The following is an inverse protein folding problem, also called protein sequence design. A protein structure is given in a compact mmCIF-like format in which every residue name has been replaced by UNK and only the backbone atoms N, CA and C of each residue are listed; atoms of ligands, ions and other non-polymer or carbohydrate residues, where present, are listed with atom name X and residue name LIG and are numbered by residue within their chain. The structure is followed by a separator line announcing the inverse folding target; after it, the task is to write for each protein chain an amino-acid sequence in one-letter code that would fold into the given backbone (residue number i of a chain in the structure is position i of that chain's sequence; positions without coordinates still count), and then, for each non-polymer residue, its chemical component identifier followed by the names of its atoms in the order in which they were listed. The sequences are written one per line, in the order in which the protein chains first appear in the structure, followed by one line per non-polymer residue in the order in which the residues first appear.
data_IF_658198993273
#
_entry.id   IF_658198993273
#
_cell.length_a   1.000
_cell.length_b   1.000
_cell.length_c   1.000
_cell.angle_alpha   90.00
_cell.angle_beta   90.00
_cell.angle_gamma   90.00
#
_symmetry.space_group_name_H-M   'P 1'
#
loop_
_entity.id
_entity.type
_entity.pdbx_description
1 polymer ?
#
# COMPACT_ATOMS: atom_id res chain seq x y z
N UNK A 1 -32.34 2.72 13.32
CA UNK A 1 -30.82 2.31 13.44
C UNK A 1 -30.59 1.29 14.14
N UNK A 2 -30.31 -0.04 13.53
CA UNK A 2 -30.19 -1.44 14.23
C UNK A 2 -28.52 -1.25 14.02
N UNK A 3 -27.29 -1.23 15.16
CA UNK A 3 -26.52 -1.50 15.28
C UNK A 3 -26.05 -3.04 15.59
N UNK A 4 -25.73 -4.07 14.74
CA UNK A 4 -25.55 -5.61 14.94
C UNK A 4 -24.24 -5.34 15.61
N UNK A 5 -24.81 -5.75 16.94
CA UNK A 5 -23.50 -6.10 17.57
C UNK A 5 -23.08 -7.90 17.82
N UNK A 6 -22.08 -8.46 17.17
CA UNK A 6 -21.47 -9.66 17.34
C UNK A 6 -20.64 -9.42 18.61
N UNK A 7 -20.94 -10.41 19.59
CA UNK A 7 -19.90 -10.12 21.03
C UNK A 7 -19.74 -11.66 20.58
N UNK A 8 -17.85 -11.55 20.83
CA UNK A 8 -16.80 -12.59 20.47
C UNK A 8 -15.82 -11.87 21.74
N UNK A 9 -16.29 -12.59 23.08
CA UNK A 9 -14.79 -12.33 24.39
C UNK A 9 -13.99 -10.73 24.14
N UNK A 10 -14.71 -10.02 24.97
CA UNK A 10 -13.70 -8.89 25.32
C UNK A 10 -13.83 -8.08 24.61
N UNK A 11 -13.79 -7.77 22.94
CA UNK A 11 -13.34 -6.72 21.95
C UNK A 11 -14.92 -6.30 21.39
N UNK A 12 -15.19 -5.11 21.58
CA UNK A 12 -16.45 -4.71 20.50
C UNK A 12 -15.58 -4.51 18.94
N UNK A 13 -15.72 -5.20 18.35
CA UNK A 13 -15.67 -4.85 16.96
C UNK A 13 -16.40 -3.64 16.60
N UNK A 14 -15.68 -2.18 16.45
CA UNK A 14 -16.38 -1.21 15.86
C UNK A 14 -16.41 -1.67 14.40
N UNK A 15 -17.71 -2.14 13.75
CA UNK A 15 -17.75 -1.70 12.47
C UNK A 15 -17.46 -0.73 11.77
N UNK A 16 -16.47 0.28 10.95
CA UNK A 16 -16.96 1.43 10.15
C UNK A 16 -17.91 1.78 9.54
N UNK A 17 -18.81 2.75 9.41
CA UNK A 17 -19.22 3.16 8.73
C UNK A 17 -19.05 3.55 7.75
N UNK A 18 -19.75 3.66 6.39
CA UNK A 18 -18.79 4.78 5.14
C UNK A 18 -19.63 4.80 4.20
N UNK A 19 -21.09 4.42 4.72
CA UNK A 19 -21.98 5.08 4.28
C UNK A 19 -21.98 6.96 4.03
N UNK A 20 -22.35 7.09 2.68
CA UNK A 20 -22.11 8.69 2.47
C UNK A 20 -20.99 8.97 2.41
N UNK A 21 -20.29 8.45 2.67
CA UNK A 21 -19.03 9.07 2.16
C UNK A 21 -17.93 9.00 0.75
N UNK A 22 -17.84 9.52 0.04
CA UNK A 22 -16.36 9.44 -1.21
C UNK A 22 -15.47 9.10 -1.15
N UNK A 23 -15.02 8.02 -1.62
CA UNK A 23 -13.75 7.82 -1.75
C UNK A 23 -12.81 9.07 -2.13
N UNK A 24 -11.92 9.14 -1.88
CA UNK A 24 -10.63 10.47 -2.56
C UNK A 24 -9.96 10.04 -3.75
N UNK A 25 -9.62 8.46 -3.42
CA UNK A 25 -9.09 7.82 -4.97
C UNK A 25 -9.95 6.15 -5.24
N UNK A 26 -9.63 6.17 -6.36
CA UNK A 26 -10.57 4.49 -7.06
C UNK A 26 -9.48 3.97 -7.74
N UNK A 27 -8.99 3.03 -6.99
CA UNK A 27 -8.11 2.25 -8.53
C UNK A 27 -8.98 1.13 -8.82
N UNK A 28 -7.84 -0.07 -9.84
CA UNK A 28 -8.93 -0.67 -10.61
C UNK A 28 -9.43 -1.69 -9.67
N UNK A 29 -9.29 -2.28 -8.61
CA UNK A 29 -9.61 -2.97 -7.71
C UNK A 29 -10.03 -2.99 -6.39
N UNK A 30 -9.80 -1.43 -6.10
CA UNK A 30 -9.48 -0.55 -4.38
C UNK A 30 -10.46 0.55 -4.69
N UNK A 31 -11.10 0.76 -3.73
CA UNK A 31 -11.80 2.09 -3.32
C UNK A 31 -10.70 2.29 -1.86
N UNK A 32 -10.10 4.13 -2.12
CA UNK A 32 -9.38 4.56 -0.77
C UNK A 32 -10.86 5.49 -0.08
N UNK A 33 -10.74 5.38 1.16
CA UNK A 33 -11.17 6.12 1.79
C UNK A 33 -10.57 7.18 3.69
N UNK A 34 -10.64 8.31 3.40
CA UNK A 34 -10.34 9.04 4.86
C UNK A 34 -10.51 8.23 5.87
N UNK A 35 -9.90 7.88 7.09
CA UNK A 35 -10.95 7.37 8.28
C UNK A 35 -11.34 8.56 8.61
N UNK A 36 -12.94 7.98 9.08
CA UNK A 36 -14.00 9.13 9.64
C UNK A 36 -13.79 9.22 10.78
N UNK A 37 -12.64 8.59 12.05
CA UNK A 37 -12.42 8.85 12.99
C UNK A 37 -10.92 9.15 13.04
N UNK A 38 -10.31 9.16 12.00
CA UNK A 38 -8.97 9.33 12.44
C UNK A 38 -8.25 9.90 10.69
N UNK A 39 -8.21 11.09 10.63
CA UNK A 39 -7.89 11.92 9.33
C UNK A 39 -6.49 11.68 9.10
N UNK A 40 -5.67 10.71 9.31
CA UNK A 40 -4.54 10.61 9.51
C UNK A 40 -4.37 8.67 9.04
N UNK A 41 -5.70 8.37 8.68
CA UNK A 41 -5.67 7.31 8.18
C UNK A 41 -6.46 6.75 6.82
N UNK A 42 -6.27 5.56 5.87
CA UNK A 42 -6.69 5.71 5.02
C UNK A 42 -7.48 4.55 5.12
N UNK A 43 -8.39 4.02 4.72
CA UNK A 43 -9.08 2.07 4.57
C UNK A 43 -9.10 2.21 3.31
N UNK A 44 -8.12 1.04 2.55
CA UNK A 44 -8.70 0.27 1.54
C UNK A 44 -9.54 -0.98 1.26
N UNK A 45 -10.84 -0.27 0.64
CA UNK A 45 -11.29 -1.46 0.69
C UNK A 45 -11.44 -2.32 -0.78
N UNK A 46 -11.34 -3.33 -0.68
CA UNK A 46 -11.62 -3.86 -2.52
C UNK A 46 -13.47 -3.88 -3.15
N UNK A 47 -13.56 -3.88 -3.92
CA UNK A 47 -14.67 -2.80 -4.44
C UNK A 47 -15.72 -4.24 -4.34
N UNK A 48 -17.00 -3.53 -4.13
CA UNK A 48 -17.94 -4.93 -3.86
C UNK A 48 -18.09 -5.16 -5.35
N UNK A 49 -18.55 -6.54 -5.24
CA UNK A 49 -18.49 -7.30 -6.24
C UNK A 49 -17.21 -8.05 -6.93
N UNK A 50 -16.47 -7.21 -6.60
CA UNK A 50 -14.98 -7.87 -7.31
C UNK A 50 -14.59 -9.08 -7.58
N UNK A 51 -14.88 -9.68 -6.59
CA UNK A 51 -14.27 -10.98 -6.15
C UNK A 51 -15.33 -12.03 -6.29
N UNK A 52 -16.71 -11.62 -6.58
CA UNK A 52 -17.16 -12.69 -7.10
C UNK A 52 -17.30 -12.83 -8.83
N UNK A 53 -17.30 -10.92 -9.49
CA UNK A 53 -16.82 -11.12 -11.22
C UNK A 53 -16.12 -12.07 -11.34
N UNK A 54 -14.76 -11.88 -10.31
CA UNK A 54 -13.55 -12.57 -10.69
C UNK A 54 -14.19 -14.16 -10.66
N UNK A 55 -14.54 -14.55 -9.76
CA UNK A 55 -15.12 -16.24 -9.50
C UNK A 55 -15.99 -16.43 -11.02
N UNK A 56 -17.03 -15.54 -11.38
CA UNK A 56 -17.54 -16.25 -12.31
C UNK A 56 -16.73 -16.18 -13.98
N UNK A 57 -16.02 -15.00 -14.23
CA UNK A 57 -15.02 -14.88 -15.17
C UNK A 57 -13.70 -15.57 -15.77
N UNK A 58 -13.36 -16.57 -14.36
CA UNK A 58 -11.87 -17.25 -13.84
C UNK A 58 -12.14 -18.29 -15.32
N UNK A 59 -10.97 -18.28 -15.83
CA UNK A 59 -10.51 -19.48 -17.17
C UNK A 59 -9.93 -19.91 -16.17
N UNK A 60 -10.51 -21.80 -16.63
CA UNK A 60 -10.50 -23.00 -15.90
C UNK A 60 -8.96 -22.98 -15.21
N UNK A 61 -7.70 -22.98 -15.71
CA UNK A 61 -6.57 -23.16 -14.88
C UNK A 61 -6.57 -21.19 -13.63
N UNK A 62 -7.09 -20.53 -13.78
CA UNK A 62 -7.14 -19.49 -12.64
C UNK A 62 -8.58 -19.91 -11.32
N UNK A 63 -8.80 -21.01 -12.03
CA UNK A 63 -9.99 -21.55 -10.44
C UNK A 63 -9.30 -22.57 -9.51
N UNK A 64 -7.94 -23.52 -10.45
CA UNK A 64 -6.95 -23.73 -9.02
C UNK A 64 -6.42 -22.73 -8.18
N UNK A 65 -6.37 -21.43 -8.43
CA UNK A 65 -5.72 -20.65 -7.24
C UNK A 65 -7.08 -20.12 -6.47
N UNK A 66 -6.76 -20.29 -5.30
CA UNK A 66 -7.88 -20.00 -4.00
C UNK A 66 -8.07 -18.17 -4.34
N UNK A 67 -9.42 -17.91 -4.10
CA UNK A 67 -9.78 -16.12 -4.33
C UNK A 67 -9.12 -15.52 -3.44
N UNK A 68 -8.57 -16.05 -2.17
CA UNK A 68 -7.91 -14.67 -1.50
C UNK A 68 -6.52 -14.22 -1.89
N UNK A 69 -6.55 -15.50 -2.97
CA UNK A 69 -4.80 -14.91 -3.99
C UNK A 69 -5.19 -13.61 -4.73
N UNK A 70 -6.12 -13.42 -5.24
CA UNK A 70 -6.86 -11.89 -5.88
C UNK A 70 -7.27 -10.75 -5.12
N UNK A 71 -7.41 -10.89 -3.52
CA UNK A 71 -7.91 -9.93 -2.87
C UNK A 71 -6.26 -9.15 -2.28
N UNK A 72 -6.51 -7.75 -2.52
CA UNK A 72 -5.35 -7.22 -2.67
C UNK A 72 -5.08 -6.85 -1.55
N UNK A 73 -6.28 -6.38 -0.14
CA UNK A 73 -6.01 -6.01 1.02
C UNK A 73 -4.86 -7.46 2.01
N UNK A 74 -5.76 -8.45 1.08
CA UNK A 74 -4.50 -9.91 1.95
C UNK A 74 -3.04 -9.62 1.47
N UNK A 75 -2.91 -9.58 0.22
CA UNK A 75 -1.38 -9.54 -0.57
C UNK A 75 -0.72 -8.48 0.65
N UNK A 76 -1.74 -7.38 0.38
CA UNK A 76 -0.93 -5.94 0.84
C UNK A 76 -0.29 -5.96 2.80
N UNK A 77 -1.32 -7.32 3.35
CA UNK A 77 -1.01 -7.88 4.71
C UNK A 77 0.03 -8.73 4.76
N UNK A 78 0.15 -9.66 3.49
CA UNK A 78 1.05 -10.28 3.77
C UNK A 78 2.14 -9.58 2.97
N UNK A 79 2.47 -8.86 2.24
CA UNK A 79 3.45 -7.80 2.13
C UNK A 79 4.20 -6.79 3.04
N UNK A 80 3.34 -6.05 4.37
CA UNK A 80 3.79 -6.16 5.63
C UNK A 80 4.32 -7.04 6.35
N UNK A 81 4.30 -8.19 6.12
CA UNK A 81 4.61 -9.05 6.82
C UNK A 81 6.05 -9.64 6.40
N UNK A 82 6.66 -9.09 5.38
CA UNK A 82 8.27 -9.05 4.89
C UNK A 82 9.60 -9.20 6.07
N UNK A 83 10.12 -9.84 5.73
CA UNK A 83 11.20 -10.31 7.08
C UNK A 83 11.58 -8.86 7.32
N UNK A 84 12.22 -8.03 6.22
CA UNK A 84 12.98 -6.51 6.33
C UNK A 84 11.65 -5.66 7.66
N UNK A 85 10.25 -5.60 7.50
CA UNK A 85 9.29 -4.66 8.51
C UNK A 85 9.61 -5.21 9.88
N UNK A 86 9.84 -6.95 10.24
CA UNK A 86 9.62 -7.51 11.52
C UNK A 86 11.07 -7.32 12.30
N UNK A 87 12.45 -6.44 11.70
CA UNK A 87 13.54 -6.25 12.40
C UNK A 87 12.70 -5.01 13.41
N UNK A 88 11.92 -4.12 13.61
CA UNK A 88 11.48 -3.18 14.31
C UNK A 88 12.30 -2.12 14.02
N UNK A 89 12.59 -1.86 12.79
CA UNK A 89 13.73 -0.65 12.62
C UNK A 89 13.11 0.42 12.77
N UNK A 90 12.74 1.96 13.51
CA UNK A 90 12.04 2.84 13.26
C UNK A 90 12.33 3.32 11.62
N UNK A 91 13.65 3.64 11.56
CA UNK A 91 14.45 4.28 9.64
C UNK A 91 13.09 3.44 8.51
N UNK A 92 12.66 2.76 8.75
CA UNK A 92 11.95 1.95 7.84
C UNK A 92 11.06 2.72 7.36
N UNK A 93 10.13 2.96 8.59
CA UNK A 93 9.00 3.90 8.44
C UNK A 93 9.03 5.53 7.31
N UNK A 94 10.37 5.97 7.38
CA UNK A 94 10.23 7.11 6.90
C UNK A 94 10.17 7.32 4.49
N UNK A 95 9.83 6.17 4.48
CA UNK A 95 9.69 5.95 3.22
C UNK A 95 8.61 5.15 2.73
N UNK A 96 7.99 4.42 4.11
CA UNK A 96 6.82 3.65 4.30
C UNK A 96 5.53 4.20 4.57
N UNK A 97 4.43 3.96 4.10
CA UNK A 97 3.25 4.65 4.62
C UNK A 97 3.05 3.54 5.95
N UNK A 98 2.88 3.78 7.27
CA UNK A 98 2.08 2.48 8.56
C UNK A 98 1.48 1.84 7.85
N UNK A 99 1.50 0.36 7.96
CA UNK A 99 -0.09 -0.40 7.98
C UNK A 99 -0.69 -0.83 9.61
N UNK A 100 -1.85 -0.55 9.52
CA UNK A 100 -2.42 -0.39 11.35
C UNK A 100 -3.17 -1.39 11.70
N UNK A 101 -3.65 -2.72 10.19
CA UNK A 101 -4.20 -3.66 10.46
C UNK A 101 -5.69 -3.94 9.35
N UNK A 102 -6.46 -5.22 9.34
CA UNK A 102 -7.13 -5.08 8.58
C UNK A 102 -8.36 -4.62 9.89
N UNK A 103 -9.12 -3.53 9.50
CA UNK A 103 -10.54 -3.28 9.86
C UNK A 103 -11.94 -3.25 9.02
N UNK A 104 -13.07 -3.83 10.14
CA UNK A 104 -14.70 -4.51 9.17
C UNK A 104 -14.88 -2.76 9.10
N UNK A 105 -15.28 -2.81 7.82
CA UNK A 105 -16.12 -1.70 7.71
C UNK A 105 -17.69 -2.08 6.73
N UNK A 106 -18.58 -1.58 6.97
CA UNK A 106 -20.23 -1.88 6.65
C UNK A 106 -19.93 -2.18 4.68
N UNK A 107 -19.03 -2.06 3.94
CA UNK A 107 -18.49 -2.59 2.70
C UNK A 107 -17.83 -3.44 2.65
N UNK A 108 -17.38 -4.15 3.10
CA UNK A 108 -15.95 -5.27 3.45
C UNK A 108 -14.85 -4.87 4.25
N UNK A 109 -13.90 -5.86 4.07
CA UNK A 109 -12.76 -5.69 4.91
C UNK A 109 -11.71 -4.89 4.38
N UNK A 110 -11.43 -3.62 5.17
CA UNK A 110 -10.45 -3.20 4.58
C UNK A 110 -8.75 -2.79 5.40
N UNK A 111 -7.67 -2.81 4.49
CA UNK A 111 -6.83 -2.09 4.64
C UNK A 111 -6.74 -0.91 4.84
N UNK A 112 -5.89 -0.47 6.85
CA UNK A 112 -5.97 0.48 7.49
C UNK A 112 -4.33 0.91 6.98
N UNK A 113 -4.05 1.83 6.65
CA UNK A 113 -2.56 2.53 6.28
C UNK A 113 -2.58 3.65 6.90
N UNK A 114 -1.21 4.36 7.12
CA UNK A 114 -1.03 6.17 7.21
C UNK A 114 -1.41 6.50 6.00
N UNK A 115 -2.49 7.87 6.52
CA UNK A 115 -3.45 8.41 4.98
C UNK A 115 -1.39 9.66 5.13
N UNK A 116 -0.75 9.63 3.97
CA UNK A 116 0.34 10.69 3.65
C UNK A 116 -0.58 12.36 3.51
N UNK A 117 -0.13 13.18 4.33
CA UNK A 117 -0.90 14.77 4.40
C UNK A 117 0.49 15.98 4.27
N UNK A 118 -0.26 16.87 3.69
CA UNK A 118 0.52 18.15 3.37
C UNK A 118 -0.25 19.25 3.99
N UNK A 119 0.25 19.96 5.27
CA UNK A 119 -0.58 20.90 5.36
C UNK A 119 -1.70 20.49 6.01
N UNK A 120 -2.58 19.73 5.87
CA UNK A 120 -4.00 18.77 6.01
C UNK A 120 -4.55 18.46 4.41
N UNK A 121 -3.80 18.71 3.71
CA UNK A 121 -4.56 17.99 2.21
C UNK A 121 -3.49 16.84 2.29
N UNK A 122 -4.42 16.05 1.18
CA UNK A 122 -3.53 14.32 0.89
C UNK A 122 -2.84 14.98 0.11
N UNK A 123 -1.50 13.80 0.52
CA UNK A 123 -0.23 13.95 -0.50
C UNK A 123 -0.59 13.90 -2.06
N UNK A 124 -0.12 14.42 -2.70
CA UNK A 124 -0.24 14.56 -4.36
C UNK A 124 0.80 13.11 -4.28
N UNK A 125 0.67 12.20 -5.59
CA UNK A 125 1.20 11.13 -6.25
C UNK A 125 2.79 11.74 -6.86
N UNK A 126 3.42 11.11 -7.00
CA UNK A 126 4.95 11.45 -8.07
C UNK A 126 4.50 11.31 -9.36
N UNK A 127 3.55 10.68 -9.75
CA UNK A 127 3.20 10.77 -11.23
C UNK A 127 2.42 12.18 -11.12
N UNK A 128 1.54 12.75 -9.98
CA UNK A 128 1.02 13.95 -10.57
C UNK A 128 1.86 14.96 -10.68
N UNK A 129 3.10 15.02 -9.91
CA UNK A 129 4.16 16.16 -9.76
C UNK A 129 4.65 15.92 -11.17
N UNK A 130 5.01 14.67 -11.31
CA UNK A 130 6.69 14.36 -12.48
C UNK A 130 5.26 15.20 -13.70
N UNK A 131 3.88 14.55 -13.60
CA UNK A 131 3.39 15.39 -15.10
C UNK A 131 3.44 16.92 -14.93
N UNK A 132 3.46 17.29 -13.67
CA UNK A 132 3.12 19.04 -13.74
C UNK A 132 4.63 19.83 -13.50
N UNK A 133 5.42 18.72 -13.13
CA UNK A 133 6.82 20.15 -12.94
C UNK A 133 7.99 19.40 -13.84
N UNK A 134 7.84 18.01 -14.17
CA UNK A 134 8.85 17.22 -14.65
C UNK A 134 9.83 16.61 -13.20
N UNK A 135 10.97 16.47 -14.07
CA UNK A 135 12.17 15.95 -13.15
C UNK A 135 12.79 17.32 -12.74
N UNK A 136 12.76 18.09 -11.64
CA UNK A 136 13.32 18.74 -11.26
C UNK A 136 14.43 18.46 -9.98
N UNK A 137 15.71 19.24 -9.74
CA UNK A 137 16.87 18.67 -9.23
C UNK A 137 16.52 18.06 -7.51
N UNK A 138 15.78 18.95 -6.87
CA UNK A 138 14.80 17.88 -5.54
C UNK A 138 14.29 17.15 -5.67
N UNK A 139 13.58 16.42 -6.60
CA UNK A 139 12.71 15.30 -6.39
C UNK A 139 14.12 14.32 -6.75
N UNK A 140 15.00 14.49 -8.10
CA UNK A 140 16.17 13.90 -8.11
C UNK A 140 16.95 13.32 -6.71
N UNK A 141 17.54 14.48 -5.82
CA UNK A 141 17.73 14.43 -4.88
C UNK A 141 16.88 12.97 -3.85
N UNK A 142 14.96 13.21 -3.93
CA UNK A 142 14.06 12.93 -3.28
C UNK A 142 14.66 11.50 -3.54
N UNK A 143 14.74 10.98 -5.01
CA UNK A 143 14.53 9.81 -5.61
C UNK A 143 15.64 8.94 -5.17
N UNK A 144 16.68 9.71 -5.35
CA UNK A 144 18.35 8.80 -4.61
C UNK A 144 18.38 8.48 -3.35
N UNK A 145 17.57 9.32 -2.37
CA UNK A 145 17.86 9.16 -1.02
C UNK A 145 16.68 7.91 -0.79
N UNK A 146 15.31 7.89 -1.83
CA UNK A 146 14.39 6.69 -1.20
C UNK A 146 15.21 5.58 -2.00
N UNK A 147 15.98 5.66 -3.06
CA UNK A 147 16.65 4.46 -3.54
C UNK A 147 17.56 3.80 -2.66
N UNK A 148 18.51 5.14 -1.83
CA UNK A 148 19.60 4.63 -1.08
C UNK A 148 18.76 3.57 0.42
N UNK A 149 17.70 3.86 0.85
CA UNK A 149 16.57 3.65 1.97
C UNK A 149 15.91 2.25 1.54
N UNK A 150 15.91 2.12 0.08
CA UNK A 150 15.51 0.48 -0.92
C UNK A 150 16.53 -0.36 -0.66
N UNK A 151 17.95 0.12 -0.28
CA UNK A 151 18.97 -0.69 -0.59
C UNK A 151 19.30 -0.88 0.80
N UNK A 152 19.14 -0.02 2.24
CA UNK A 152 19.61 -0.38 2.92
C UNK A 152 18.34 -1.20 3.82
N UNK A 153 17.30 -0.64 3.63
CA UNK A 153 16.20 -2.11 4.37
C UNK A 153 15.46 -2.68 3.85
N UNK A 154 16.59 -3.12 2.34
CA UNK A 154 15.88 -4.08 1.39
C UNK A 154 14.55 -4.68 1.17
N UNK A 155 13.31 -3.13 1.63
CA UNK A 155 11.85 -3.48 1.44
C UNK A 155 11.96 -3.97 -0.07
N UNK A 156 11.20 -4.99 -0.50
CA UNK A 156 10.46 -5.92 -1.50
C UNK A 156 9.78 -4.95 -2.16
N UNK A 157 9.71 -4.76 -2.92
CA UNK A 157 8.30 -4.25 -3.70
C UNK A 157 7.55 -4.61 -5.29
N UNK A 158 6.59 -4.58 -5.34
CA UNK A 158 5.96 -5.61 -6.95
C UNK A 158 5.99 -4.22 -8.18
N UNK A 159 5.88 -3.28 -7.58
CA UNK A 159 5.96 -1.62 -8.07
C UNK A 159 5.97 -0.69 -7.83
N UNK A 160 7.53 -0.42 -8.15
CA UNK A 160 7.92 1.00 -8.20
C UNK A 160 7.36 2.16 -9.12
N UNK A 161 6.63 2.15 -9.18
CA UNK A 161 5.44 3.31 -10.37
C UNK A 161 5.30 4.76 -9.46
N UNK A 162 5.33 5.59 -10.49
CA UNK A 162 5.20 6.54 -9.85
C UNK A 162 4.00 7.21 -8.96
N UNK A 163 2.88 6.55 -9.57
CA UNK A 163 1.36 6.26 -8.76
C UNK A 163 1.30 5.44 -7.66
N UNK A 164 1.96 4.52 -7.28
CA UNK A 164 2.54 4.13 -6.03
C UNK A 164 3.40 4.69 -4.67
N UNK A 165 3.94 5.87 -5.47
CA UNK A 165 4.66 6.70 -4.43
C UNK A 165 3.96 8.25 -4.47
N UNK A 166 4.08 8.90 -3.05
CA UNK A 166 3.74 9.94 -2.81
C UNK A 166 4.47 11.12 -2.61
N UNK A 167 4.52 12.08 -2.38
CA UNK A 167 5.34 12.97 -1.71
C UNK A 167 5.20 13.69 -0.64
N UNK A 168 5.21 13.43 0.82
CA UNK A 168 5.69 14.02 1.90
C UNK A 168 6.46 15.16 1.93
N UNK A 169 6.54 16.30 3.22
CA UNK A 169 7.05 17.31 3.35
C UNK A 169 7.37 17.12 4.90
N UNK A 170 8.72 16.92 4.95
CA UNK A 170 9.58 17.01 6.47
C UNK A 170 10.76 17.83 6.28
N UNK A 171 9.96 18.90 7.20
CA UNK A 171 11.58 20.36 7.47
C UNK A 171 11.19 20.86 5.82
N UNK A 172 10.73 21.12 4.85
CA UNK A 172 11.20 21.44 3.81
C UNK A 172 11.72 20.98 2.88
N UNK A 173 11.32 19.24 2.97
CA UNK A 173 11.93 18.64 2.36
C UNK A 173 10.97 17.75 1.57
N UNK A 174 11.39 17.13 0.18
CA UNK A 174 9.87 16.24 -0.50
C UNK A 174 10.64 15.11 0.16
N UNK A 175 9.67 13.98 0.71
CA UNK A 175 10.16 12.56 0.88
C UNK A 175 9.10 11.91 0.36
N UNK A 176 9.92 11.15 -0.55
CA UNK A 176 9.16 9.65 -1.00
C UNK A 176 9.01 8.68 -0.01
N UNK A 177 6.90 8.52 -0.22
CA UNK A 177 6.58 7.35 0.71
C UNK A 177 5.42 6.24 -0.16
N UNK A 178 5.99 5.15 -0.03
CA UNK A 178 5.62 4.09 -0.95
C UNK A 178 4.28 3.78 0.18
N UNK A 179 2.83 4.22 -0.69
CA UNK A 179 1.40 3.77 -0.03
C UNK A 179 0.83 2.64 -0.86
N UNK A 180 1.50 1.97 -1.75
CA UNK A 180 1.17 0.30 -2.48
C UNK A 180 2.21 -0.18 -2.92
N UNK A 181 1.64 -1.88 -3.54
CA UNK A 181 2.46 -1.71 -4.58
C UNK A 181 3.52 -2.92 -3.39
N UNK A 182 3.67 -3.29 -2.32
CA UNK A 182 4.38 -3.44 -1.46
C UNK A 182 4.77 -5.77 -1.70
N UNK A 183 6.14 -5.74 -1.70
CA UNK A 183 5.62 -7.49 -1.56
C UNK A 183 6.25 -7.91 -2.80
N UNK A 184 7.00 -9.04 -2.92
CA UNK A 184 7.50 -9.33 -4.57
C UNK A 184 6.83 -10.23 -5.36
N UNK A 185 7.05 -10.61 -6.27
CA UNK A 185 6.22 -10.79 -7.65
C UNK A 185 7.07 -12.56 -8.23
N UNK A 186 8.39 -12.32 -7.11
CA UNK A 186 8.97 -13.90 -7.35
C UNK A 186 8.33 -14.57 -7.77
N UNK A 187 8.28 -15.83 -8.56
CA UNK A 187 7.89 -16.86 -8.84
C UNK A 187 8.74 -17.89 -7.47
N UNK A 188 9.42 -17.87 -7.70
CA UNK A 188 10.22 -17.97 -6.51
C UNK A 188 10.78 -17.08 -5.08
N UNK A 189 9.61 -17.46 -3.96
CA UNK A 189 9.81 -16.51 -3.00
C UNK A 189 11.73 -16.03 -2.29
N UNK A 190 12.49 -16.72 -2.76
CA UNK A 190 13.94 -16.33 -2.62
C UNK A 190 14.47 -15.12 -2.08
N UNK A 191 13.94 -13.70 -2.32
CA UNK A 191 14.41 -12.81 -1.83
C UNK A 191 13.47 -12.46 -0.69
N UNK A 192 12.49 -12.83 -0.05
CA UNK A 192 11.86 -13.41 1.00
C UNK A 192 12.76 -14.12 2.19
N UNK A 193 13.59 -14.88 1.91
CA UNK A 193 14.13 -15.87 2.63
C UNK A 193 15.87 -15.22 2.72
N UNK A 194 16.70 -14.88 1.42
CA UNK A 194 17.92 -14.35 1.57
C UNK A 194 18.35 -13.18 1.44
N UNK A 195 19.33 -12.72 2.16
CA UNK A 195 19.36 -11.02 2.32
C UNK A 195 20.36 -10.94 0.10
N UNK A 196 20.76 -11.70 0.08
CA UNK A 196 21.42 -12.10 -1.63
C UNK A 196 20.66 -11.25 -2.50
N UNK A 197 19.73 -12.23 -2.36
CA UNK A 197 18.38 -12.52 -3.48
C UNK A 197 17.63 -10.89 -3.37
N UNK A 198 17.19 -10.51 -2.06
CA UNK A 198 16.75 -9.28 -2.09
C UNK A 198 17.19 -8.61 -2.14
N UNK A 199 18.87 -8.08 -2.31
CA UNK A 199 19.56 -7.13 -2.98
C UNK A 199 19.50 -7.18 -4.31
N UNK A 200 19.96 -8.09 -4.88
CA UNK A 200 19.22 -8.41 -5.94
C UNK A 200 18.18 -7.58 -6.86
N UNK A 201 16.98 -8.32 -5.89
CA UNK A 201 15.55 -7.46 -6.45
C UNK A 201 15.58 -6.70 -6.47
N UNK A 202 15.90 -6.00 -5.36
CA UNK A 202 15.54 -4.47 -4.97
C UNK A 202 16.47 -3.72 -5.94
N UNK A 203 17.69 -4.09 -6.14
CA UNK A 203 18.04 -3.42 -7.39
C UNK A 203 17.50 -3.29 -8.89
N UNK A 204 17.00 -4.65 -9.11
CA UNK A 204 16.37 -5.01 -10.61
C UNK A 204 14.98 -4.03 -10.40
N UNK A 205 14.74 -3.55 -9.25
CA UNK A 205 13.00 -2.85 -9.11
C UNK A 205 13.52 -1.43 -9.07
N UNK A 206 14.62 -1.01 -8.27
CA UNK A 206 15.31 0.29 -8.77
C UNK A 206 15.78 0.91 -10.18
N UNK A 207 16.37 0.05 -11.15
CA UNK A 207 16.43 0.07 -12.17
C UNK A 207 15.03 -0.10 -13.55
N UNK A 208 14.27 -0.55 -13.16
CA UNK A 208 12.95 -0.78 -13.62
C UNK A 208 12.19 0.67 -13.50
N UNK A 209 12.37 1.40 -12.33
CA UNK A 209 11.86 2.93 -12.28
C UNK A 209 12.06 3.44 -12.91
N UNK A 210 13.30 3.19 -13.41
CA UNK A 210 13.82 4.38 -14.26
C UNK A 210 13.61 4.77 -15.87
N UNK A 211 12.86 3.16 -15.87
CA UNK A 211 12.67 2.39 -17.66
C UNK A 211 11.22 2.60 -17.93
N UNK A 212 10.77 3.28 -16.92
CA UNK A 212 8.57 3.50 -16.87
C UNK A 212 8.51 5.06 -16.95
#
# INVERSE_FOLDING_TARGET
LKTFQKKLIGYYLIMINLDGMTPFAKGGNRLCFVHPNNPNRCLKVVHPGLLDEIKKNKSWYKRLRSIKSFDDNLREQQAYNQKALRKGDPGIWSHLAKWYGMTETNIGMASETELITNGGEIAETLEVYLFREGITEEIKLSIEKFQSWLREHLILTKNLIPHNLVLGHENDKIIIKIIDGLGSQAFIPLPNYSNFFAKRYVERRIELMWSR
#
